data_IF_730345637499
#
_entry.id   IF_730345637499
#
_cell.length_a   1.000
_cell.length_b   1.000
_cell.length_c   1.000
_cell.angle_alpha   90.00
_cell.angle_beta   90.00
_cell.angle_gamma   90.00
#
_symmetry.space_group_name_H-M   'P 1'
#
loop_
_entity.id
_entity.type
_entity.pdbx_description
1 polymer ?
#
# COMPACT_ATOMS: atom_id res chain seq x y z
N UNK A 1 -32.55 -10.20 4.18
CA UNK A 1 -32.23 -9.61 5.66
C UNK A 1 -30.83 -9.79 6.11
N UNK A 2 -30.05 -10.93 6.04
CA UNK A 2 -28.88 -10.96 6.36
C UNK A 2 -27.72 -10.24 5.97
N UNK A 3 -27.83 -9.68 4.67
CA UNK A 3 -27.00 -8.35 4.03
C UNK A 3 -27.13 -7.47 4.92
N UNK A 4 -28.56 -6.74 4.82
CA UNK A 4 -28.91 -5.56 5.87
C UNK A 4 -28.83 -5.58 7.08
N UNK A 5 -28.76 -6.85 8.03
CA UNK A 5 -28.25 -6.94 9.33
C UNK A 5 -26.97 -6.88 9.70
N UNK A 6 -25.96 -6.88 8.26
CA UNK A 6 -24.33 -6.58 8.48
C UNK A 6 -23.79 -5.86 8.06
N UNK A 7 -25.23 -4.78 7.19
CA UNK A 7 -24.58 -3.72 6.71
C UNK A 7 -24.82 -1.86 7.40
N UNK A 8 -25.88 -2.64 8.44
CA UNK A 8 -26.60 -1.06 8.76
C UNK A 8 -25.71 -1.04 10.55
N UNK A 9 -26.11 0.14 11.23
CA UNK A 9 -25.66 0.42 12.27
C UNK A 9 -27.15 0.53 12.93
N UNK A 10 -28.28 0.69 12.62
CA UNK A 10 -29.13 0.39 13.70
C UNK A 10 -30.71 -0.50 12.45
N UNK A 11 -31.26 -1.42 12.90
CA UNK A 11 -32.25 -1.94 11.98
C UNK A 11 -33.70 -1.51 12.08
N UNK A 12 -34.27 -1.45 11.72
CA UNK A 12 -35.78 -1.16 11.99
C UNK A 12 -37.06 -2.46 11.35
N UNK A 13 -37.32 -3.22 12.60
CA UNK A 13 -38.25 -4.16 12.18
C UNK A 13 -39.69 -3.97 12.83
N UNK A 14 -40.04 -4.09 11.43
CA UNK A 14 -41.82 -3.96 11.43
C UNK A 14 -42.83 -4.82 11.83
N UNK A 15 -43.31 -4.73 12.93
CA UNK A 15 -44.34 -5.76 12.52
C UNK A 15 -45.78 -4.94 12.79
N UNK A 16 -46.92 -6.04 12.26
CA UNK A 16 -48.10 -5.21 11.83
C UNK A 16 -48.54 -5.63 13.24
N UNK A 17 -49.63 -4.84 13.65
CA UNK A 17 -50.52 -5.26 14.94
C UNK A 17 -49.90 -5.38 16.52
N UNK A 18 -49.33 -6.40 16.65
CA UNK A 18 -48.05 -6.62 17.77
C UNK A 18 -47.19 -7.99 17.45
N UNK A 19 -45.54 -7.42 17.94
CA UNK A 19 -44.33 -8.68 18.25
C UNK A 19 -45.11 -10.25 18.69
N UNK A 20 -45.06 -11.24 17.46
CA UNK A 20 -45.46 -12.59 18.37
C UNK A 20 -44.19 -13.43 18.31
N UNK A 21 -44.07 -14.43 19.17
CA UNK A 21 -42.63 -15.28 18.92
C UNK A 21 -43.06 -15.42 17.44
N UNK A 22 -42.98 -15.41 16.59
CA UNK A 22 -42.82 -15.77 15.15
C UNK A 22 -42.33 -14.61 14.76
N UNK A 23 -42.92 -12.95 15.15
CA UNK A 23 -42.03 -11.82 15.00
C UNK A 23 -40.56 -12.06 15.04
N UNK A 24 -40.17 -12.29 16.11
CA UNK A 24 -39.12 -12.81 17.17
C UNK A 24 -38.06 -13.64 16.48
N UNK A 25 -38.87 -14.44 15.90
CA UNK A 25 -38.21 -16.01 14.82
C UNK A 25 -37.29 -14.92 13.66
N UNK A 26 -38.21 -14.13 12.90
CA UNK A 26 -37.96 -13.12 11.68
C UNK A 26 -36.87 -12.49 12.43
N UNK A 27 -36.37 -11.89 13.64
CA UNK A 27 -35.39 -11.73 13.93
C UNK A 27 -34.13 -12.15 14.78
N UNK A 28 -34.54 -13.63 14.63
CA UNK A 28 -33.56 -14.60 15.02
C UNK A 28 -33.07 -14.70 13.83
N UNK A 29 -33.55 -15.18 12.77
CA UNK A 29 -33.12 -15.36 11.62
C UNK A 29 -31.34 -14.32 11.55
N UNK A 30 -31.94 -12.57 11.35
CA UNK A 30 -31.42 -12.01 11.10
C UNK A 30 -29.99 -12.09 12.28
N UNK A 31 -30.33 -12.64 13.66
CA UNK A 31 -29.71 -12.79 14.65
C UNK A 31 -28.40 -13.73 14.40
N UNK A 32 -28.67 -14.99 14.24
CA UNK A 32 -28.21 -16.22 13.51
C UNK A 32 -27.31 -16.30 12.52
N UNK A 33 -27.77 -15.08 11.31
CA UNK A 33 -26.89 -14.98 10.71
C UNK A 33 -25.65 -14.00 10.81
N UNK A 34 -26.01 -13.00 12.01
CA UNK A 34 -24.83 -12.01 12.45
C UNK A 34 -24.28 -13.39 13.46
N UNK A 35 -24.30 -14.15 14.00
CA UNK A 35 -23.68 -15.24 14.26
C UNK A 35 -23.29 -16.22 13.59
N UNK A 36 -21.39 -16.31 13.71
CA UNK A 36 -20.73 -17.42 13.39
C UNK A 36 -20.52 -18.14 14.85
N UNK A 37 -20.80 -19.16 14.89
CA UNK A 37 -20.62 -19.69 16.22
C UNK A 37 -19.22 -20.44 16.66
N UNK A 38 -18.28 -20.00 15.65
CA UNK A 38 -17.08 -20.68 16.08
C UNK A 38 -15.74 -19.64 16.07
N UNK A 39 -16.14 -17.81 16.30
CA UNK A 39 -15.62 -17.51 17.07
C UNK A 39 -15.11 -16.92 17.95
N UNK A 40 -14.28 -17.22 19.25
CA UNK A 40 -14.05 -16.84 20.26
C UNK A 40 -13.87 -15.60 20.92
N UNK A 41 -14.20 -14.50 19.61
CA UNK A 41 -13.91 -13.14 19.99
C UNK A 41 -15.08 -12.30 20.28
N UNK A 42 -14.52 -11.50 21.32
CA UNK A 42 -16.15 -11.07 21.91
C UNK A 42 -16.22 -9.29 21.77
N UNK A 43 -15.36 -8.81 20.61
CA UNK A 43 -15.87 -7.71 20.02
C UNK A 43 -16.21 -7.95 18.34
N UNK A 44 -17.72 -8.22 18.92
CA UNK A 44 -18.03 -8.54 17.21
C UNK A 44 -18.95 -6.94 16.57
N UNK A 45 -18.44 -6.60 15.45
CA UNK A 45 -18.17 -5.41 15.09
C UNK A 45 -19.51 -5.42 14.13
N UNK A 46 -20.72 -5.51 14.64
CA UNK A 46 -22.03 -5.96 13.87
C UNK A 46 -23.03 -5.05 15.01
N UNK A 47 -23.69 -4.82 13.73
CA UNK A 47 -24.82 -3.74 13.88
C UNK A 47 -25.37 -3.62 15.88
N UNK A 48 -25.00 -2.68 16.38
CA UNK A 48 -25.41 -2.09 17.50
C UNK A 48 -26.71 -1.86 17.79
N UNK A 49 -27.43 -1.39 17.45
CA UNK A 49 -29.15 -0.99 17.70
C UNK A 49 -30.03 -1.59 17.45
N UNK A 50 -30.98 -2.34 17.44
CA UNK A 50 -32.33 -3.15 17.00
C UNK A 50 -33.70 -2.08 17.18
N UNK A 51 -34.07 -1.73 16.90
CA UNK A 51 -35.73 -0.95 16.71
C UNK A 51 -36.88 -1.92 16.28
N UNK A 52 -37.46 -2.43 17.71
CA UNK A 52 -38.97 -3.23 17.48
C UNK A 52 -39.71 -1.94 17.28
N UNK A 53 -40.75 -1.71 15.70
CA UNK A 53 -42.07 -1.04 15.63
C UNK A 53 -43.13 -2.07 15.70
N UNK A 54 -44.41 -1.71 16.45
CA UNK A 54 -45.29 -2.31 16.48
C UNK A 54 -46.16 -1.26 15.56
N UNK A 55 -46.94 -1.43 14.25
CA UNK A 55 -48.36 -1.01 13.54
C UNK A 55 -49.47 -1.22 14.88
N UNK A 56 -50.05 -0.62 15.96
CA UNK A 56 -50.76 -1.04 16.72
C UNK A 56 -51.91 0.07 16.63
N UNK A 57 -52.99 -0.18 17.14
CA UNK A 57 -54.14 -0.09 18.32
C UNK A 57 -54.63 -0.74 19.49
N UNK A 58 -54.05 -1.77 19.96
CA UNK A 58 -54.53 -2.49 20.97
C UNK A 58 -53.75 -2.62 22.48
N UNK A 59 -52.30 -2.26 21.91
CA UNK A 59 -51.04 -1.79 23.11
C UNK A 59 -50.95 -0.32 23.59
N UNK A 60 -51.74 0.20 23.17
CA UNK A 60 -51.54 2.17 23.25
C UNK A 60 -51.67 2.25 24.50
N UNK A 61 -52.01 2.04 25.54
CA UNK A 61 -51.96 2.05 26.71
C UNK A 61 -50.82 1.52 27.44
N UNK A 62 -50.37 0.94 27.31
CA UNK A 62 -49.11 0.34 27.87
C UNK A 62 -47.93 1.12 27.60
N UNK A 63 -46.79 1.38 28.51
CA UNK A 63 -45.75 1.93 28.11
C UNK A 63 -44.55 1.09 27.62
N UNK A 64 -43.83 1.21 26.29
CA UNK A 64 -42.92 1.13 25.85
C UNK A 64 -41.96 0.18 26.21
N UNK A 65 -41.15 -0.02 27.52
CA UNK A 65 -40.17 -0.32 28.21
C UNK A 65 -40.93 -1.35 28.68
N UNK A 66 -42.40 -1.55 29.01
CA UNK A 66 -42.76 -2.25 30.01
C UNK A 66 -43.24 -3.78 28.19
N UNK A 67 -43.49 -3.45 27.78
CA UNK A 67 -44.03 -4.09 26.17
C UNK A 67 -42.71 -4.82 25.67
N UNK A 68 -40.85 -4.31 25.95
CA UNK A 68 -40.34 -4.50 25.67
C UNK A 68 -39.70 -5.60 26.37
N UNK A 69 -39.59 -5.26 27.69
CA UNK A 69 -39.46 -5.86 29.07
C UNK A 69 -39.77 -7.48 29.09
N UNK A 70 -41.71 -7.41 28.53
CA UNK A 70 -42.06 -8.77 28.29
C UNK A 70 -42.13 -9.49 27.54
N UNK A 71 -41.82 -8.81 25.96
CA UNK A 71 -41.40 -9.17 24.69
C UNK A 71 -39.98 -10.08 24.63
N UNK A 72 -38.84 -9.58 25.63
CA UNK A 72 -37.50 -10.12 25.56
C UNK A 72 -37.18 -10.79 27.07
N UNK A 73 -38.67 -10.80 27.86
CA UNK A 73 -38.54 -11.93 28.86
C UNK A 73 -37.60 -13.40 28.68
N UNK A 74 -36.95 -13.74 29.43
CA UNK A 74 -36.20 -14.85 29.24
C UNK A 74 -37.31 -16.25 30.06
N UNK A 75 -37.66 -15.94 30.90
CA UNK A 75 -38.95 -17.34 31.42
C UNK A 75 -40.13 -17.20 30.83
N UNK A 76 -40.73 -16.46 29.71
CA UNK A 76 -42.24 -16.40 29.27
C UNK A 76 -41.18 -17.05 27.87
N UNK A 77 -41.46 -18.22 27.37
CA UNK A 77 -40.97 -18.76 26.42
C UNK A 77 -40.63 -20.67 26.51
N UNK A 78 -40.31 -21.38 25.27
CA UNK A 78 -39.79 -22.70 25.20
C UNK A 78 -37.95 -21.69 25.50
N UNK A 79 -37.33 -23.18 25.20
CA UNK A 79 -35.79 -22.76 25.40
C UNK A 79 -35.11 -22.67 24.02
N UNK A 80 -35.98 -22.75 22.96
CA UNK A 80 -35.39 -21.65 21.98
C UNK A 80 -35.19 -20.35 21.54
N UNK A 81 -36.80 -19.62 22.19
CA UNK A 81 -37.22 -18.49 21.72
C UNK A 81 -36.73 -17.50 22.92
N UNK A 82 -36.30 -18.42 24.27
CA UNK A 82 -35.85 -17.88 25.48
C UNK A 82 -34.28 -17.49 25.26
N UNK A 83 -33.69 -18.38 24.05
CA UNK A 83 -31.88 -18.44 23.51
C UNK A 83 -32.15 -17.40 22.77
N UNK A 84 -32.58 -16.96 22.26
CA UNK A 84 -33.38 -16.08 21.02
C UNK A 84 -32.98 -14.81 22.32
N UNK A 85 -34.22 -14.26 22.95
CA UNK A 85 -34.16 -13.06 23.59
C UNK A 85 -33.22 -12.84 24.33
N UNK A 86 -32.34 -14.03 25.08
CA UNK A 86 -31.27 -13.11 25.64
C UNK A 86 -29.61 -12.72 24.74
N UNK A 87 -29.65 -13.81 23.16
CA UNK A 87 -28.83 -13.25 22.54
C UNK A 87 -29.62 -11.75 21.75
N UNK A 88 -30.31 -11.51 21.89
CA UNK A 88 -31.03 -10.24 21.24
C UNK A 88 -30.30 -8.80 22.06
N UNK A 89 -30.93 -9.59 23.68
CA UNK A 89 -30.54 -7.88 24.81
C UNK A 89 -29.35 -8.07 24.89
N UNK A 90 -28.17 -9.06 24.33
CA UNK A 90 -26.84 -9.35 24.97
C UNK A 90 -26.00 -8.72 23.66
N UNK A 91 -26.74 -8.31 22.58
CA UNK A 91 -26.22 -7.91 21.35
C UNK A 91 -26.36 -7.35 20.48
N UNK A 92 -27.34 -6.67 21.06
CA UNK A 92 -27.95 -5.06 20.20
C UNK A 92 -28.26 -4.14 21.48
N UNK A 93 -28.40 -2.69 21.21
CA UNK A 93 -29.25 -2.12 22.11
C UNK A 93 -30.47 -1.89 21.41
N UNK A 94 -31.50 -2.69 22.25
CA UNK A 94 -33.04 -2.45 21.68
C UNK A 94 -33.56 -1.82 22.44
N UNK A 95 -34.54 -1.10 21.46
CA UNK A 95 -35.36 -0.06 21.45
C UNK A 95 -36.93 -0.19 21.22
N UNK A 96 -38.03 -0.20 21.42
CA UNK A 96 -39.37 -0.43 21.39
C UNK A 96 -39.66 1.17 20.86
N UNK A 97 -40.60 1.39 19.82
CA UNK A 97 -41.26 2.44 19.15
C UNK A 97 -42.98 1.89 18.74
N UNK A 98 -44.04 2.65 18.91
CA UNK A 98 -45.29 2.37 18.23
C UNK A 98 -45.57 3.26 17.75
N UNK A 99 -46.43 2.74 16.37
CA UNK A 99 -46.86 3.87 15.41
C UNK A 99 -48.27 3.63 15.53
N UNK A 100 -49.34 4.57 15.29
CA UNK A 100 -50.56 4.34 15.61
C UNK A 100 -50.39 3.81 14.49
N UNK A 101 -51.78 2.97 14.49
CA UNK A 101 -52.56 2.33 13.33
C UNK A 101 -53.33 3.57 12.61
N UNK A 102 -53.05 3.58 11.25
CA UNK A 102 -53.80 4.66 10.50
C UNK A 102 -54.71 3.74 9.25
N UNK A 103 -56.01 4.36 9.42
CA UNK A 103 -57.16 3.88 8.34
C UNK A 103 -57.30 4.77 7.51
N UNK A 104 -56.94 6.12 7.68
CA UNK A 104 -57.13 7.16 6.78
C UNK A 104 -56.34 8.31 6.90
N UNK A 105 -56.01 8.96 5.57
CA UNK A 105 -54.45 10.13 5.54
C UNK A 105 -55.16 10.95 6.51
N UNK A 106 -53.73 11.61 7.02
CA UNK A 106 -53.97 12.63 8.38
C UNK A 106 -53.90 12.87 9.59
N UNK A 107 -53.50 11.69 10.22
CA UNK A 107 -53.80 11.54 11.69
C UNK A 107 -52.35 12.15 12.46
N UNK A 108 -53.21 13.48 12.47
CA UNK A 108 -51.56 14.10 13.57
C UNK A 108 -51.32 12.75 14.83
N UNK A 109 -51.96 12.01 15.47
CA UNK A 109 -50.98 11.32 16.55
C UNK A 109 -49.78 10.73 15.76
N UNK A 110 -50.05 10.09 14.18
CA UNK A 110 -49.46 9.09 13.68
C UNK A 110 -48.26 10.02 13.16
N UNK A 111 -47.92 11.17 12.57
CA UNK A 111 -47.33 12.79 12.26
C UNK A 111 -46.41 12.54 13.60
N UNK A 112 -46.78 12.65 14.88
CA UNK A 112 -46.12 13.28 15.75
C UNK A 112 -45.24 12.17 15.92
N UNK A 113 -45.83 10.73 16.19
CA UNK A 113 -45.16 9.85 16.21
C UNK A 113 -44.24 9.54 15.26
N UNK A 114 -44.51 9.45 14.25
CA UNK A 114 -43.17 9.49 13.21
C UNK A 114 -41.87 10.94 13.17
N UNK A 115 -42.59 11.78 13.26
CA UNK A 115 -41.49 12.98 14.05
C UNK A 115 -40.94 12.78 15.21
N UNK A 116 -41.06 12.15 15.91
CA UNK A 116 -40.37 11.48 17.67
C UNK A 116 -39.13 10.32 17.29
N UNK A 117 -39.99 9.78 16.03
CA UNK A 117 -38.92 8.38 15.87
C UNK A 117 -38.08 9.13 15.02
N UNK A 118 -38.33 9.97 14.15
CA UNK A 118 -37.72 10.90 12.83
C UNK A 118 -36.52 11.57 13.92
N UNK A 119 -36.96 11.97 14.71
CA UNK A 119 -35.53 13.06 16.20
C UNK A 119 -35.02 11.51 16.63
N UNK A 120 -35.25 10.53 16.96
CA UNK A 120 -34.91 9.88 17.84
C UNK A 120 -33.06 9.07 16.49
N UNK A 121 -33.74 8.91 15.07
CA UNK A 121 -33.10 8.42 14.19
C UNK A 121 -31.90 9.26 13.78
N UNK A 122 -32.39 10.68 14.19
CA UNK A 122 -31.29 11.65 13.68
C UNK A 122 -30.19 11.76 14.76
N UNK A 123 -30.72 12.24 16.20
CA UNK A 123 -29.74 12.88 17.19
C UNK A 123 -29.57 11.13 17.55
N UNK A 124 -29.73 9.88 17.43
CA UNK A 124 -28.90 8.20 17.46
C UNK A 124 -27.86 7.71 16.34
N UNK A 125 -27.53 8.29 15.44
CA UNK A 125 -27.15 7.96 14.05
C UNK A 125 -25.32 7.32 14.63
N UNK A 126 -25.28 5.74 14.72
CA UNK A 126 -23.84 5.41 15.38
C UNK A 126 -23.20 5.34 14.21
N UNK A 127 -21.90 5.83 14.28
CA UNK A 127 -20.95 5.60 12.70
C UNK A 127 -20.76 3.59 12.41
N UNK A 128 -21.24 3.43 11.46
CA UNK A 128 -20.39 2.29 11.00
C UNK A 128 -19.46 2.17 11.04
N UNK A 129 -18.58 0.85 11.49
CA UNK A 129 -17.49 0.63 11.46
C UNK A 129 -16.88 -0.55 11.51
N UNK A 130 -16.13 -0.87 10.61
CA UNK A 130 -15.34 -2.33 9.40
C UNK A 130 -13.84 -2.07 9.96
N UNK A 131 -13.72 -3.19 10.96
CA UNK A 131 -12.44 -3.85 11.64
C UNK A 131 -11.41 -2.20 12.07
N UNK A 132 -12.42 -1.84 13.06
CA UNK A 132 -12.18 -0.52 13.86
C UNK A 132 -11.88 0.95 13.48
N UNK A 133 -12.20 0.54 12.15
CA UNK A 133 -12.14 2.04 11.50
C UNK A 133 -13.81 2.92 11.06
N UNK A 134 -13.78 3.55 10.95
CA UNK A 134 -15.17 4.15 10.64
C UNK A 134 -15.50 4.08 9.05
N UNK A 135 -16.42 3.53 7.96
CA UNK A 135 -16.51 3.19 7.08
C UNK A 135 -17.36 4.18 6.41
N UNK A 136 -16.33 5.11 4.88
CA UNK A 136 -16.62 5.99 4.13
C UNK A 136 -17.63 5.07 3.40
N UNK A 137 -18.45 5.44 2.37
CA UNK A 137 -19.29 5.01 1.02
C UNK A 137 -18.49 4.47 0.31
N UNK A 138 -16.83 4.72 -0.10
CA UNK A 138 -16.86 3.86 -0.98
C UNK A 138 -15.66 2.10 0.02
N UNK A 139 -15.53 2.24 1.48
CA UNK A 139 -15.37 0.95 2.05
C UNK A 139 -17.00 0.07 2.42
N UNK A 140 -18.05 0.83 2.47
CA UNK A 140 -19.12 0.18 2.20
C UNK A 140 -19.72 -0.77 1.06
N UNK A 141 -18.74 0.07 0.23
CA UNK A 141 -19.73 -0.47 -1.49
C UNK A 141 -18.36 -1.85 -1.50
N UNK A 142 -16.73 -1.90 -1.15
CA UNK A 142 -16.15 -2.68 -1.10
C UNK A 142 -16.65 -3.85 -0.28
N UNK A 143 -17.20 -3.70 1.22
CA UNK A 143 -17.52 -4.61 1.77
C UNK A 143 -18.88 -5.47 1.27
N UNK A 144 -19.84 -4.70 0.45
CA UNK A 144 -21.24 -5.10 -0.22
C UNK A 144 -20.85 -5.89 -1.28
N UNK A 145 -19.55 -5.80 -1.59
CA UNK A 145 -18.57 -6.50 -3.10
C UNK A 145 -18.29 -7.88 -2.57
N UNK A 146 -17.70 -7.70 -1.16
CA UNK A 146 -16.86 -8.93 -0.95
C UNK A 146 -18.04 -10.18 -0.16
N UNK A 147 -19.12 -9.43 0.80
CA UNK A 147 -20.31 -10.36 0.81
C UNK A 147 -21.33 -10.92 -0.82
N UNK A 148 -21.22 -10.01 -1.47
CA UNK A 148 -21.95 -10.81 -2.92
C UNK A 148 -20.76 -11.87 -3.54
N UNK A 149 -19.69 -11.65 -3.24
CA UNK A 149 -18.80 -12.76 -4.47
C UNK A 149 -18.87 -14.05 -3.10
N UNK A 150 -18.88 -13.77 -1.62
CA UNK A 150 -19.07 -15.38 -1.37
C UNK A 150 -20.14 -15.58 -1.33
N UNK A 151 -21.71 -15.05 -1.49
CA UNK A 151 -22.42 -15.83 -2.31
C UNK A 151 -22.90 -16.72 -3.35
N UNK A 152 -21.80 -15.85 -4.26
CA UNK A 152 -21.89 -16.12 -5.69
C UNK A 152 -20.90 -17.78 -5.58
N UNK A 153 -20.07 -17.93 -4.46
CA UNK A 153 -19.00 -19.15 -4.92
C UNK A 153 -19.95 -19.55 -3.99
N UNK A 154 -21.07 -20.22 -3.17
CA UNK A 154 -21.53 -20.87 -2.84
C UNK A 154 -21.53 -21.18 -1.71
N UNK A 155 -21.08 -20.00 -0.63
CA UNK A 155 -21.42 -20.19 0.93
C UNK A 155 -22.74 -19.99 0.79
N UNK A 156 -23.00 -20.78 1.94
CA UNK A 156 -24.24 -21.11 2.51
C UNK A 156 -25.13 -19.77 3.69
N UNK A 157 -24.26 -19.07 4.01
CA UNK A 157 -24.31 -17.74 4.97
C UNK A 157 -23.19 -16.99 4.77
N UNK A 158 -23.74 -16.06 4.99
CA UNK A 158 -22.44 -14.66 4.67
C UNK A 158 -21.28 -14.61 5.97
N UNK A 159 -20.04 -14.85 5.95
CA UNK A 159 -19.19 -14.50 6.72
C UNK A 159 -18.51 -13.04 6.80
N UNK A 160 -19.09 -12.43 8.31
CA UNK A 160 -19.00 -11.27 8.37
C UNK A 160 -16.76 -11.24 8.45
N UNK A 161 -17.06 -12.48 9.33
CA UNK A 161 -15.18 -12.13 10.11
C UNK A 161 -14.77 -12.63 9.00
N UNK A 162 -14.69 -13.33 7.83
CA UNK A 162 -13.95 -13.32 6.54
C UNK A 162 -14.29 -12.13 5.83
N UNK A 163 -14.61 -11.71 5.88
CA UNK A 163 -15.17 -10.19 4.74
C UNK A 163 -14.29 -9.32 5.40
N UNK A 164 -14.46 -9.27 6.84
CA UNK A 164 -14.26 -8.00 7.50
C UNK A 164 -12.15 -8.30 7.51
N UNK A 165 -12.23 -9.96 7.53
CA UNK A 165 -10.65 -9.94 7.65
C UNK A 165 -9.83 -9.43 5.80
N UNK A 166 -10.82 -9.94 4.78
CA UNK A 166 -10.68 -9.63 3.87
C UNK A 166 -10.52 -8.03 3.62
N UNK A 167 -10.90 -7.41 3.82
CA UNK A 167 -11.23 -5.85 4.04
C UNK A 167 -9.97 -5.15 4.58
N UNK A 168 -9.56 -5.85 5.60
CA UNK A 168 -8.69 -5.05 6.79
C UNK A 168 -7.39 -5.77 5.64
N UNK A 169 -7.19 -7.24 5.42
CA UNK A 169 -6.14 -6.82 4.28
C UNK A 169 -6.16 -6.19 3.40
N UNK A 170 -6.89 -5.85 2.64
CA UNK A 170 -7.25 -4.59 1.33
C UNK A 170 -6.84 -3.63 1.81
N UNK A 171 -7.24 -2.78 3.12
CA UNK A 171 -7.08 -2.07 3.72
C UNK A 171 -5.57 -1.87 4.21
N UNK A 172 -4.50 -2.49 4.46
CA UNK A 172 -3.81 -2.99 4.88
C UNK A 172 -2.37 -2.89 3.61
N UNK A 173 -2.57 -3.54 2.53
CA UNK A 173 -2.41 -3.74 1.47
C UNK A 173 -2.22 -2.13 1.03
N UNK A 174 -3.19 -1.72 0.38
CA UNK A 174 -3.28 -0.18 0.29
C UNK A 174 -2.67 0.32 0.45
N UNK A 175 -3.03 0.83 2.09
CA UNK A 175 -2.07 1.68 3.13
C UNK A 175 -0.22 1.59 2.50
N UNK A 176 -0.08 -0.08 2.59
CA UNK A 176 1.55 -0.26 2.39
C UNK A 176 1.63 0.21 1.16
N UNK A 177 1.24 0.19 -0.17
CA UNK A 177 1.28 0.63 -1.29
C UNK A 177 1.19 2.06 -1.50
N UNK A 178 0.43 3.02 -0.59
CA UNK A 178 0.55 4.53 -0.73
C UNK A 178 1.79 4.93 -0.03
N UNK A 179 1.99 4.15 1.17
CA UNK A 179 3.20 5.07 2.17
C UNK A 179 4.82 4.01 1.34
N UNK A 180 4.45 2.98 0.12
CA UNK A 180 5.53 2.51 -0.73
C UNK A 180 6.22 3.90 -1.83
N UNK A 181 4.73 4.69 -2.64
CA UNK A 181 5.05 5.27 -3.03
C UNK A 181 5.35 6.63 -2.42
N UNK A 182 5.23 6.98 -1.67
CA UNK A 182 5.74 7.99 -0.74
C UNK A 182 6.83 8.03 -0.91
N UNK A 183 7.46 6.62 -0.07
CA UNK A 183 8.68 6.16 -0.12
C UNK A 183 9.33 6.57 -1.47
N UNK A 184 9.00 6.43 -2.20
CA UNK A 184 9.39 6.12 -3.41
C UNK A 184 9.57 7.44 -4.39
N UNK A 185 9.34 8.29 -3.61
CA UNK A 185 8.75 9.90 -3.90
C UNK A 185 9.53 10.79 -3.09
N UNK A 186 10.33 10.50 -2.41
CA UNK A 186 11.10 10.44 -1.49
C UNK A 186 12.96 10.35 -2.00
N UNK A 187 12.62 9.24 -2.27
CA UNK A 187 14.17 8.55 -2.75
C UNK A 187 14.51 8.94 -4.06
N UNK A 188 13.29 9.86 -5.10
CA UNK A 188 13.40 10.15 -6.21
C UNK A 188 14.00 11.60 -5.59
N UNK A 189 13.31 12.18 -5.19
CA UNK A 189 13.63 13.58 -4.94
C UNK A 189 15.39 13.73 -3.96
N UNK A 190 15.63 12.77 -3.58
CA UNK A 190 17.28 12.88 -3.06
C UNK A 190 18.02 12.16 -4.26
N UNK A 191 17.28 11.86 -5.05
CA UNK A 191 18.43 11.08 -6.75
C UNK A 191 19.28 9.56 -6.03
N UNK A 192 18.26 8.78 -5.25
CA UNK A 192 18.69 7.56 -4.72
C UNK A 192 18.07 6.23 -5.09
N UNK A 193 17.38 6.81 -6.53
CA UNK A 193 16.74 5.32 -6.73
C UNK A 193 18.15 5.12 -7.64
N UNK A 194 17.78 3.00 -8.14
CA UNK A 194 18.71 2.57 -9.04
C UNK A 194 18.63 2.94 -10.22
N UNK A 195 17.58 3.99 -11.04
CA UNK A 195 17.77 4.35 -12.30
C UNK A 195 18.66 5.33 -11.98
N UNK A 196 18.67 6.74 -11.36
CA UNK A 196 19.65 7.88 -10.72
C UNK A 196 21.14 7.70 -10.55
N UNK A 197 21.06 6.61 -9.89
CA UNK A 197 22.56 5.94 -9.30
C UNK A 197 23.55 6.48 -10.11
N UNK A 198 23.58 6.57 -11.68
CA UNK A 198 24.55 6.37 -12.83
C UNK A 198 25.58 7.66 -12.57
N UNK A 199 25.90 8.54 -11.61
CA UNK A 199 26.60 9.71 -11.62
C UNK A 199 28.14 9.11 -10.47
N UNK A 200 27.96 8.06 -9.86
CA UNK A 200 29.05 7.36 -8.90
C UNK A 200 29.55 9.02 -7.80
N UNK A 201 28.98 9.81 -7.48
CA UNK A 201 28.89 11.17 -6.56
C UNK A 201 29.12 10.88 -5.58
N UNK A 202 27.83 9.91 -4.95
CA UNK A 202 27.45 9.64 -3.53
C UNK A 202 28.10 7.91 -3.23
N UNK A 203 28.46 8.06 -2.24
CA UNK A 203 28.68 7.14 -1.47
C UNK A 203 27.69 5.83 -0.81
N UNK A 204 27.54 4.61 -1.38
CA UNK A 204 26.91 3.65 -1.30
C UNK A 204 26.06 3.73 0.46
N UNK A 205 27.16 3.60 1.40
CA UNK A 205 26.38 4.11 2.75
C UNK A 205 25.68 5.00 3.01
N UNK A 206 26.03 6.71 2.27
CA UNK A 206 25.16 7.76 2.57
C UNK A 206 23.74 7.61 2.03
N UNK A 207 23.95 6.42 0.55
CA UNK A 207 22.96 6.65 -0.39
C UNK A 207 21.55 5.77 0.69
N UNK A 208 21.95 4.64 1.49
CA UNK A 208 21.17 3.39 2.01
C UNK A 208 21.16 4.07 3.87
N UNK A 209 21.80 4.97 3.91
CA UNK A 209 21.30 5.81 5.18
C UNK A 209 20.31 6.54 5.50
N UNK A 210 20.23 7.48 4.25
CA UNK A 210 19.19 8.32 3.71
C UNK A 210 18.06 7.31 3.60
N UNK A 211 18.12 6.37 2.59
CA UNK A 211 16.82 5.85 2.49
C UNK A 211 16.32 4.83 3.59
N UNK A 212 17.36 4.31 4.50
CA UNK A 212 16.54 4.03 6.09
C UNK A 212 16.12 5.11 6.88
N UNK A 213 16.54 6.24 6.86
CA UNK A 213 15.34 7.72 7.40
C UNK A 213 14.14 7.75 6.98
N UNK A 214 14.27 7.59 5.25
CA UNK A 214 12.61 7.42 4.78
C UNK A 214 11.82 6.58 4.81
N UNK A 215 12.44 5.46 4.98
CA UNK A 215 12.02 4.00 5.55
C UNK A 215 11.48 3.67 6.28
N UNK A 216 12.46 4.48 7.69
CA UNK A 216 11.76 4.42 9.21
C UNK A 216 10.35 5.41 9.15
N UNK A 217 10.66 6.67 8.56
CA UNK A 217 9.40 7.59 8.88
C UNK A 217 8.04 6.84 8.23
N UNK A 218 8.00 6.05 6.89
CA UNK A 218 7.04 5.51 6.13
C UNK A 218 6.47 4.32 6.86
N UNK A 219 8.01 3.55 7.74
CA UNK A 219 7.31 2.35 8.26
C UNK A 219 6.48 3.17 10.07
N UNK A 220 6.87 3.93 10.64
CA UNK A 220 5.93 4.60 11.22
C UNK A 220 4.69 5.23 11.44
N UNK A 221 4.71 5.73 9.89
CA UNK A 221 3.41 5.89 9.43
C UNK A 221 2.54 4.84 9.13
N UNK A 222 2.99 3.33 8.47
CA UNK A 222 2.23 2.48 8.42
C UNK A 222 1.93 1.63 9.36
N UNK A 223 2.56 1.38 10.39
CA UNK A 223 2.53 0.94 11.93
C UNK A 223 1.47 1.59 12.79
N UNK A 224 1.37 3.11 12.43
CA UNK A 224 0.29 4.25 12.81
C UNK A 224 -0.80 3.81 12.69
N UNK A 225 -0.85 3.85 11.13
CA UNK A 225 -2.70 3.08 10.46
C UNK A 225 -2.91 1.64 10.94
N UNK A 226 -1.89 0.75 10.81
CA UNK A 226 -2.00 -0.87 10.61
C UNK A 226 -3.07 -1.32 12.38
N UNK A 227 -1.97 -0.28 13.43
CA UNK A 227 -2.90 -0.18 14.46
C UNK A 227 -3.77 -0.38 15.21
N UNK A 228 -4.67 0.47 14.58
CA UNK A 228 -6.02 0.85 14.28
C UNK A 228 -6.79 -0.43 14.02
N UNK A 229 -6.44 -1.11 12.52
CA UNK A 229 -6.98 -1.80 12.20
C UNK A 229 -7.16 -3.45 13.18
N UNK A 230 -8.50 -3.72 12.91
CA UNK A 230 -8.72 -5.37 13.37
C UNK A 230 -9.56 -5.88 12.48
N UNK A 231 -9.24 -7.59 12.72
CA UNK A 231 -8.60 -7.57 13.22
C UNK A 231 -6.72 -7.98 12.90
N UNK A 232 -6.10 -7.88 14.09
CA UNK A 232 -4.61 -7.55 13.83
C UNK A 232 -4.30 -8.08 13.22
N UNK A 233 -4.25 -9.76 12.73
CA UNK A 233 -3.91 -11.04 11.98
C UNK A 233 -3.68 -10.40 9.88
N UNK A 234 -4.67 -9.85 9.50
CA UNK A 234 -5.15 -9.64 8.34
C UNK A 234 -4.52 -8.65 8.31
N UNK A 235 -4.10 -7.70 8.91
CA UNK A 235 -3.58 -6.50 9.14
C UNK A 235 -1.90 -6.13 8.90
N UNK A 236 -1.74 -7.47 9.66
CA UNK A 236 0.19 -7.97 8.98
C UNK A 236 0.69 -7.76 7.56
N UNK A 237 -0.30 -8.16 6.69
CA UNK A 237 -0.26 -8.15 5.92
C UNK A 237 0.76 -6.87 5.06
N UNK A 238 0.20 -5.90 5.82
CA UNK A 238 1.00 -4.77 5.31
C UNK A 238 2.33 -4.42 5.36
N UNK A 239 2.94 -5.53 6.83
CA UNK A 239 4.41 -5.19 6.76
C UNK A 239 5.17 -6.06 5.65
N UNK A 240 4.54 -7.37 5.94
CA UNK A 240 4.84 -8.22 5.22
C UNK A 240 5.46 -7.54 3.35
N UNK A 241 4.41 -7.06 2.74
CA UNK A 241 4.47 -6.28 1.50
C UNK A 241 5.43 -5.27 1.76
N UNK A 242 4.97 -4.23 2.56
CA UNK A 242 6.49 -3.64 3.11
C UNK A 242 7.99 -4.01 2.67
N UNK A 243 8.05 -5.13 3.69
CA UNK A 243 9.44 -5.35 4.23
C UNK A 243 9.84 -5.95 2.28
N UNK A 244 9.08 -7.17 2.02
CA UNK A 244 9.40 -7.70 0.94
C UNK A 244 9.53 -6.53 -0.46
N UNK A 245 9.08 -5.50 0.08
CA UNK A 245 9.08 -4.60 -1.64
C UNK A 245 10.62 -3.75 -0.97
N UNK A 246 11.28 -3.44 0.32
CA UNK A 246 12.11 -2.31 0.70
C UNK A 246 13.21 -3.20 0.52
N UNK A 247 13.08 -4.23 1.21
CA UNK A 247 14.25 -5.40 0.46
C UNK A 247 14.87 -5.42 -0.90
N UNK A 248 13.95 -6.20 -1.65
CA UNK A 248 13.75 -5.82 -3.61
C UNK A 248 14.75 -4.93 -3.65
N UNK A 249 14.27 -3.55 -3.30
CA UNK A 249 14.47 -2.26 -3.56
C UNK A 249 16.20 -1.50 -3.14
N UNK A 250 16.34 -2.19 -1.76
CA UNK A 250 17.61 -2.06 -1.54
C UNK A 250 19.00 -2.75 -2.16
N UNK A 251 18.52 -4.23 -2.76
CA UNK A 251 19.38 -5.14 -3.00
C UNK A 251 19.35 -4.43 -4.91
N UNK A 252 18.43 -3.57 -5.66
CA UNK A 252 18.32 -2.97 -6.83
C UNK A 252 19.71 -1.88 -6.34
N UNK A 253 19.24 -1.15 -5.79
CA UNK A 253 20.32 0.01 -5.09
C UNK A 253 21.91 -0.18 -4.90
N UNK A 254 22.13 -1.72 -4.68
CA UNK A 254 23.45 -2.35 -4.41
C UNK A 254 24.11 -2.75 -5.45
N UNK A 255 23.27 -3.16 -6.54
CA UNK A 255 22.87 -4.05 -7.64
C UNK A 255 23.55 -2.56 -8.57
N UNK A 256 22.69 -1.57 -8.13
CA UNK A 256 23.11 -0.38 -9.33
C UNK A 256 24.92 0.14 -8.84
N UNK A 257 24.90 0.44 -7.43
CA UNK A 257 26.14 0.94 -7.24
C UNK A 257 27.38 -0.18 -7.74
N UNK A 258 27.13 -1.44 -7.75
CA UNK A 258 27.78 -2.59 -8.04
C UNK A 258 28.14 -2.74 -9.59
N UNK A 259 27.65 -2.08 -10.61
CA UNK A 259 27.39 -2.23 -11.93
C UNK A 259 28.06 -0.44 -12.01
N UNK A 260 28.06 0.28 -11.94
CA UNK A 260 28.95 1.77 -11.80
C UNK A 260 30.12 1.63 -11.19
N UNK A 261 30.91 0.88 -10.58
CA UNK A 261 32.00 0.96 -9.36
C UNK A 261 32.64 -0.17 -10.93
N UNK A 262 31.91 -1.29 -11.28
CA UNK A 262 32.46 -2.14 -12.34
C UNK A 262 32.77 -1.33 -14.17
N UNK A 263 32.05 -0.14 -14.32
CA UNK A 263 32.23 0.62 -15.16
C UNK A 263 33.39 1.65 -15.00
N UNK A 264 33.62 2.17 -13.78
CA UNK A 264 34.66 3.23 -13.30
C UNK A 264 35.50 2.62 -13.45
N UNK A 265 35.93 1.21 -13.33
CA UNK A 265 36.98 0.53 -13.31
C UNK A 265 37.37 0.85 -14.30
N UNK A 266 36.78 -0.29 -15.43
CA UNK A 266 36.93 0.07 -16.55
C UNK A 266 37.53 0.80 -17.30
N UNK A 267 36.71 1.83 -17.49
CA UNK A 267 37.07 3.01 -18.05
C UNK A 267 38.73 3.66 -17.80
N UNK A 268 38.40 3.58 -16.41
CA UNK A 268 39.79 3.39 -15.54
C UNK A 268 41.13 2.93 -16.16
N UNK A 269 40.90 1.76 -16.03
CA UNK A 269 42.04 0.74 -16.81
C UNK A 269 42.18 1.23 -18.40
N UNK A 270 41.00 1.63 -18.72
CA UNK A 270 40.92 2.21 -20.24
C UNK A 270 41.89 3.30 -20.50
N UNK A 271 41.83 4.53 -19.40
CA UNK A 271 42.56 5.85 -19.45
C UNK A 271 44.01 5.39 -18.78
N UNK A 272 44.14 4.64 -18.44
CA UNK A 272 45.97 4.28 -17.49
C UNK A 272 46.20 3.67 -19.16
N UNK A 273 46.12 2.77 -19.63
CA UNK A 273 45.98 2.31 -21.11
C UNK A 273 46.76 3.34 -21.87
N UNK A 274 45.58 4.50 -22.28
CA UNK A 274 46.01 5.59 -23.59
C UNK A 274 46.58 6.05 -22.77
N UNK A 275 47.22 6.61 -21.56
CA UNK A 275 48.07 7.71 -20.84
C UNK A 275 49.65 6.88 -21.31
N UNK A 276 49.56 5.41 -20.93
CA UNK A 276 50.88 4.85 -21.20
C UNK A 276 51.30 5.05 -22.89
N UNK A 277 50.27 4.53 -23.39
CA UNK A 277 50.47 4.75 -25.25
C UNK A 277 50.66 6.33 -25.81
N UNK A 278 50.58 7.62 -25.15
CA UNK A 278 50.57 8.83 -24.90
C UNK A 278 51.97 8.88 -24.51
N UNK A 279 52.54 8.65 -23.55
CA UNK A 279 53.92 8.40 -23.00
C UNK A 279 54.69 8.28 -23.80
N UNK A 280 54.48 6.75 -24.00
CA UNK A 280 55.74 6.13 -25.18
C UNK A 280 55.70 6.94 -26.44
N UNK A 281 54.53 7.34 -27.59
CA UNK A 281 54.66 8.07 -28.48
C UNK A 281 55.37 9.24 -28.27
N UNK A 282 55.43 9.69 -26.99
CA UNK A 282 55.83 11.05 -26.58
C UNK A 282 57.49 10.73 -26.27
N UNK A 283 57.67 10.03 -25.86
CA UNK A 283 59.43 9.22 -25.53
C UNK A 283 59.82 9.08 -26.87
N UNK A 284 59.20 8.46 -28.36
CA UNK A 284 59.84 8.10 -29.46
C UNK A 284 59.62 9.17 -29.94
N UNK A 285 58.98 10.24 -29.82
CA UNK A 285 59.03 11.40 -30.68
C UNK A 285 60.12 12.19 -30.17
N UNK A 286 60.45 12.43 -28.88
CA UNK A 286 61.38 12.97 -28.57
C UNK A 286 63.06 12.66 -28.86
N UNK A 287 62.76 11.18 -28.67
CA UNK A 287 64.04 10.27 -29.37
C UNK A 287 64.05 10.42 -31.00
N UNK A 288 63.50 10.75 -31.33
CA UNK A 288 63.02 10.55 -32.95
C UNK A 288 63.71 12.31 -33.00
N UNK A 289 63.35 13.08 -32.17
CA UNK A 289 63.65 14.16 -32.78
C UNK A 289 65.41 14.82 -31.65
N UNK A 290 65.80 13.92 -31.17
CA UNK A 290 67.13 13.99 -30.74
C UNK A 290 67.79 13.35 -31.17
N UNK A 291 67.99 12.44 -32.29
CA UNK A 291 68.56 11.82 -33.32
C UNK A 291 68.44 13.00 -34.72
N UNK A 292 67.56 13.32 -35.29
CA UNK A 292 67.50 14.47 -35.91
C UNK A 292 68.65 15.91 -35.66
N UNK A 293 68.48 16.31 -34.27
CA UNK A 293 69.38 16.74 -33.74
C UNK A 293 70.86 16.33 -34.16
N UNK A 294 71.02 15.68 -33.78
CA UNK A 294 72.45 14.79 -34.15
C UNK A 294 72.61 14.46 -35.42
N UNK A 295 72.13 14.57 -36.07
CA UNK A 295 71.97 13.85 -37.15
C UNK A 295 72.52 15.61 -38.02
N UNK A 296 71.94 16.76 -37.62
CA UNK A 296 71.52 18.22 -38.08
C UNK A 296 73.45 18.40 -37.77
N UNK A 297 74.05 18.33 -36.51
CA UNK A 297 75.32 18.55 -35.81
C UNK A 297 76.27 18.39 -36.56
N UNK A 298 75.75 16.59 -36.90
CA UNK A 298 76.92 16.22 -37.56
C UNK A 298 76.97 16.32 -39.07
N UNK A 299 75.70 16.55 -39.73
CA UNK A 299 75.94 17.39 -40.88
C UNK A 299 76.55 19.01 -41.29
N UNK A 300 76.40 19.84 -40.11
CA UNK A 300 77.24 20.29 -40.04
C UNK A 300 78.76 20.75 -39.87
N UNK A 301 78.92 20.15 -38.88
CA UNK A 301 80.61 19.71 -38.86
C UNK A 301 81.01 18.95 -39.79
N UNK A 302 80.61 18.29 -40.50
CA UNK A 302 80.89 18.30 -42.12
C UNK A 302 81.08 18.97 -43.26
N UNK A 303 80.12 19.80 -43.21
CA UNK A 303 80.07 20.84 -43.96
C UNK A 303 81.49 22.05 -43.66
N UNK A 304 81.90 22.26 -42.18
CA UNK A 304 82.89 22.96 -42.04
C UNK A 304 84.44 22.12 -42.18
N UNK A 305 84.22 20.61 -42.18
CA UNK A 305 85.54 19.97 -42.38
C UNK A 305 85.83 19.75 -43.81
N UNK A 306 84.71 19.31 -44.72
CA UNK A 306 85.01 19.34 -46.14
C UNK A 306 84.01 20.21 -47.30
N UNK A 307 84.78 20.35 -48.27
CA UNK A 307 84.25 20.44 -49.49
C UNK A 307 82.98 20.52 -49.68
N UNK A 308 82.06 21.28 -50.06
CA UNK A 308 80.48 21.54 -50.47
C UNK A 308 80.21 19.90 -50.80
N UNK A 309 80.75 19.90 -51.61
CA UNK A 309 80.22 18.54 -53.05
C UNK A 309 79.91 17.38 -51.54
N UNK A 310 80.29 17.04 -50.42
CA UNK A 310 79.85 15.76 -49.93
C UNK A 310 78.71 15.92 -49.26
N UNK A 311 78.59 17.15 -48.70
CA UNK A 311 77.02 17.52 -48.44
C UNK A 311 75.49 17.08 -48.87
N UNK A 312 76.23 17.80 -50.65
CA UNK A 312 74.91 16.93 -51.38
C UNK A 312 74.66 15.52 -51.79
N UNK A 313 75.84 15.06 -51.90
CA UNK A 313 75.94 13.41 -51.68
C UNK A 313 75.45 12.69 -50.29
N UNK A 314 76.14 13.18 -49.01
CA UNK A 314 75.26 13.24 -47.52
C UNK A 314 73.57 13.26 -47.43
N UNK A 315 73.14 14.29 -48.41
CA UNK A 315 71.72 14.38 -47.90
C UNK A 315 71.09 13.92 -48.77
N UNK A 316 71.53 13.39 -49.94
CA UNK A 316 70.54 11.82 -51.14
C UNK A 316 70.67 10.95 -49.80
N UNK A 317 71.76 10.54 -49.31
CA UNK A 317 71.91 9.17 -48.33
C UNK A 317 71.15 9.15 -47.42
N UNK A 318 70.49 10.32 -47.00
CA UNK A 318 70.07 10.70 -46.07
C UNK A 318 68.41 10.50 -46.04
N UNK A 319 67.94 10.98 -46.98
CA UNK A 319 67.29 11.74 -48.02
C UNK A 319 66.37 9.64 -47.98
N UNK A 320 67.19 9.54 -48.74
CA UNK A 320 66.66 7.59 -48.89
C UNK A 320 66.87 6.64 -47.84
N UNK A 321 67.72 6.97 -47.08
CA UNK A 321 67.11 6.26 -45.12
C UNK A 321 65.69 7.12 -44.72
N UNK A 322 65.50 8.22 -44.56
CA UNK A 322 64.03 8.78 -44.28
C UNK A 322 63.31 8.08 -44.94
N UNK A 323 63.05 8.19 -46.25
CA UNK A 323 62.20 7.83 -46.88
C UNK A 323 62.15 6.11 -46.92
N UNK A 324 63.12 5.55 -46.62
CA UNK A 324 62.86 3.83 -46.51
C UNK A 324 62.34 3.84 -44.68
N UNK A 325 62.45 4.76 -43.85
CA UNK A 325 61.95 4.70 -42.46
C UNK A 325 60.66 5.15 -42.28
N UNK A 326 60.20 6.47 -43.28
CA UNK A 326 59.00 6.22 -43.19
C UNK A 326 57.92 5.53 -43.78
N UNK A 327 58.47 4.83 -45.12
CA UNK A 327 58.00 3.97 -45.52
C UNK A 327 57.52 2.88 -44.92
N UNK A 328 58.23 2.28 -43.64
CA UNK A 328 58.30 1.04 -42.33
C UNK A 328 57.80 1.77 -41.65
N UNK A 329 56.92 2.59 -41.17
CA UNK A 329 56.13 3.48 -40.06
C UNK A 329 54.72 3.49 -40.99
N UNK A 330 54.36 3.64 -41.80
CA UNK A 330 53.51 3.41 -42.62
C UNK A 330 52.42 1.97 -42.86
N UNK A 331 53.06 1.20 -42.99
CA UNK A 331 53.13 -0.21 -42.81
C UNK A 331 52.58 -0.54 -41.12
#
# INVERSE_FOLDING_TARGET
MGLAARLASRIFVFERACFTTAGLESVMQIVNMVHDEDSYTPQRDLTRSLVLIENMSINSGIPSPHLLTDLLSSTDGDEMSNRVKRLIREQFDVSFAKLPFVSSSGNSEFDEACESMVGDLVDGLKKFEVGGVAADGPLLVQLCNELLTQIRDGGSRFNMVSATESLVANMATEAANTVWSDFLTRARSTHNTPAQINGGRKHLRTTLRELEGFANMALIDLETFTSRLRPQEPASIARIIWDRNYDAFIEDVKAAHGSTQVQVVEQGVWAVRLNRFVVDMVEQFVEAMRQLVRLARFGSMLVMLTNYYFWKHGIHVIRNVAQNVVAEMVD
#
